data_IF_036123077694
#
_entry.id   IF_036123077694
#
_cell.length_a   1.000
_cell.length_b   1.000
_cell.length_c   1.000
_cell.angle_alpha   90.00
_cell.angle_beta   90.00
_cell.angle_gamma   90.00
#
_symmetry.space_group_name_H-M   'P 1'
#
loop_
_entity.id
_entity.type
_entity.pdbx_description
1 polymer ?
#
# COMPACT_ATOMS: atom_id res chain seq x y z
N UNK A 1 -25.92 -43.74 12.47
CA UNK A 1 -26.96 -42.67 11.90
C UNK A 1 -26.90 -41.70 12.01
N UNK A 2 -27.76 -40.81 10.93
CA UNK A 2 -28.13 -39.63 10.59
C UNK A 2 -27.01 -38.62 10.27
N UNK A 3 -26.83 -38.28 8.94
CA UNK A 3 -26.53 -37.46 8.36
C UNK A 3 -27.47 -36.14 8.94
N UNK A 4 -26.44 -35.32 8.53
CA UNK A 4 -27.58 -34.05 8.85
C UNK A 4 -26.11 -32.43 7.31
N UNK A 5 -26.75 -33.29 6.07
CA UNK A 5 -26.10 -31.82 5.09
C UNK A 5 -26.84 -31.12 5.21
N UNK A 6 -26.22 -29.92 5.45
CA UNK A 6 -26.96 -28.40 5.56
C UNK A 6 -26.49 -27.77 4.18
N UNK A 7 -27.22 -28.06 2.93
CA UNK A 7 -27.02 -26.93 1.81
C UNK A 7 -26.82 -25.62 1.97
N UNK A 8 -26.07 -24.83 1.66
CA UNK A 8 -25.68 -23.25 1.85
C UNK A 8 -25.57 -23.26 0.49
N UNK A 9 -26.98 -22.92 -0.31
CA UNK A 9 -27.42 -22.02 -1.30
C UNK A 9 -26.75 -21.17 -1.23
N UNK A 10 -25.83 -20.84 -2.47
CA UNK A 10 -25.42 -19.76 -3.29
C UNK A 10 -26.86 -18.32 -3.05
N UNK A 11 -26.20 -17.40 -2.70
CA UNK A 11 -26.44 -15.86 -2.73
C UNK A 11 -25.69 -15.10 -3.92
N UNK A 12 -25.63 -15.60 -4.87
CA UNK A 12 -25.04 -14.57 -5.82
C UNK A 12 -26.14 -13.41 -6.34
N UNK A 13 -25.40 -12.03 -5.73
CA UNK A 13 -25.90 -10.71 -5.73
C UNK A 13 -25.13 -10.10 -7.29
N UNK A 14 -25.57 -10.02 -7.53
CA UNK A 14 -24.82 -9.57 -9.12
C UNK A 14 -25.22 -8.39 -8.68
N UNK A 15 -24.44 -6.42 -8.57
CA UNK A 15 -24.80 -5.71 -8.80
C UNK A 15 -23.94 -5.05 -9.77
N UNK A 16 -24.92 -4.97 -10.93
CA UNK A 16 -24.65 -4.48 -12.46
C UNK A 16 -25.35 -2.98 -12.12
N UNK A 17 -24.15 -2.19 -11.66
CA UNK A 17 -24.92 -0.74 -12.27
C UNK A 17 -24.09 -0.02 -12.67
N UNK A 18 -24.26 -0.14 -14.16
CA UNK A 18 -24.45 0.65 -15.32
C UNK A 18 -24.84 2.22 -15.11
N UNK A 19 -23.76 3.07 -14.90
CA UNK A 19 -24.60 4.42 -14.84
C UNK A 19 -24.05 4.94 -15.92
N UNK A 20 -24.12 5.00 -17.28
CA UNK A 20 -24.86 5.83 -18.43
C UNK A 20 -24.82 7.10 -18.55
N UNK A 21 -24.31 8.44 -18.53
CA UNK A 21 -24.04 9.54 -18.76
C UNK A 21 -23.71 9.66 -20.22
N UNK A 22 -24.94 9.40 -21.03
CA UNK A 22 -24.36 10.28 -22.42
C UNK A 22 -25.18 11.51 -22.29
N UNK A 23 -24.71 12.29 -22.47
CA UNK A 23 -24.78 13.86 -22.77
C UNK A 23 -24.71 14.79 -23.91
N UNK A 24 -25.11 14.30 -25.35
CA UNK A 24 -25.00 14.84 -26.43
C UNK A 24 -24.90 16.34 -26.20
N UNK A 25 -25.26 17.43 -26.70
CA UNK A 25 -25.21 19.00 -26.73
C UNK A 25 -24.90 19.48 -28.64
N UNK A 26 -26.12 19.68 -29.03
CA UNK A 26 -25.89 20.32 -30.46
C UNK A 26 -25.38 21.46 -30.76
N UNK A 27 -24.82 21.45 -31.96
CA UNK A 27 -24.84 22.51 -33.15
C UNK A 27 -25.63 23.81 -32.88
N UNK A 28 -24.72 25.16 -32.93
CA UNK A 28 -25.33 25.70 -33.84
C UNK A 28 -24.44 26.38 -34.51
N UNK A 29 -24.55 26.31 -36.02
CA UNK A 29 -23.73 27.04 -36.89
C UNK A 29 -24.05 28.64 -36.85
N UNK A 30 -22.63 29.44 -37.12
CA UNK A 30 -22.83 30.74 -38.32
C UNK A 30 -21.44 31.21 -37.99
N UNK A 31 -21.02 31.27 -39.24
CA UNK A 31 -20.49 32.21 -39.93
C UNK A 31 -19.56 33.31 -40.03
N UNK A 32 -18.61 33.15 -40.80
CA UNK A 32 -18.05 34.35 -41.82
C UNK A 32 -16.71 34.91 -40.83
N UNK A 33 -15.14 34.91 -41.56
CA UNK A 33 -14.25 35.36 -41.18
C UNK A 33 -13.31 35.22 -41.70
N UNK A 34 -12.91 35.32 -42.71
CA UNK A 34 -11.04 34.80 -43.68
C UNK A 34 -10.54 35.92 -42.91
N UNK A 35 -9.38 35.95 -41.84
CA UNK A 35 -7.49 36.49 -42.69
C UNK A 35 -6.99 35.26 -41.73
N UNK A 36 -5.95 35.42 -42.19
CA UNK A 36 -4.64 34.93 -42.08
C UNK A 36 -3.53 34.46 -41.08
N UNK A 37 -2.82 34.16 -41.33
CA UNK A 37 -1.59 34.12 -40.46
C UNK A 37 -1.11 33.37 -39.23
N UNK A 38 -0.24 32.64 -40.12
CA UNK A 38 1.13 32.11 -39.58
C UNK A 38 1.12 31.82 -37.80
N UNK A 39 1.52 30.15 -37.77
CA UNK A 39 2.71 29.83 -36.68
C UNK A 39 1.75 28.64 -35.96
N UNK A 40 1.21 27.74 -36.28
CA UNK A 40 1.17 26.25 -35.48
C UNK A 40 2.03 26.32 -34.14
N UNK A 41 1.71 26.83 -32.84
CA UNK A 41 2.09 26.59 -31.86
C UNK A 41 1.27 25.17 -31.35
N UNK A 42 1.36 23.79 -32.10
CA UNK A 42 0.54 22.80 -31.64
C UNK A 42 1.17 22.20 -30.12
N UNK A 43 0.54 23.13 -29.07
CA UNK A 43 0.97 22.77 -27.75
C UNK A 43 -0.14 21.51 -27.77
N UNK A 44 0.62 20.12 -27.70
CA UNK A 44 -0.02 19.15 -27.46
C UNK A 44 -0.53 19.53 -26.00
N UNK A 45 -2.12 19.08 -25.64
CA UNK A 45 -2.43 19.31 -24.30
C UNK A 45 -1.87 18.52 -23.22
N UNK A 46 -0.93 18.75 -22.29
CA UNK A 46 -0.14 17.81 -21.61
C UNK A 46 -1.31 17.28 -20.69
N UNK A 47 -0.07 15.43 -21.42
CA UNK A 47 -1.04 14.22 -21.27
C UNK A 47 -0.43 14.43 -19.52
N UNK A 48 -2.27 13.24 -19.35
CA UNK A 48 -2.21 13.94 -17.96
C UNK A 48 -1.06 12.72 -17.23
N UNK A 49 -0.02 13.03 -16.72
CA UNK A 49 1.39 12.37 -16.48
C UNK A 49 0.38 11.34 -15.08
N UNK A 50 0.40 10.49 -15.27
CA UNK A 50 -0.52 9.57 -14.27
C UNK A 50 0.38 8.84 -13.50
N UNK A 51 0.86 9.91 -12.09
CA UNK A 51 2.30 10.02 -11.14
C UNK A 51 1.56 8.30 -10.48
N UNK A 52 2.80 7.45 -11.19
CA UNK A 52 2.63 6.17 -10.63
C UNK A 52 2.64 6.10 -9.41
N UNK A 53 1.92 6.14 -7.65
CA UNK A 53 1.71 6.44 -6.99
C UNK A 53 3.29 5.59 -6.52
N UNK A 54 4.37 6.27 -5.68
CA UNK A 54 5.26 5.74 -5.05
C UNK A 54 5.21 4.86 -3.86
N UNK A 55 5.02 4.12 -4.58
CA UNK A 55 4.70 2.15 -3.71
C UNK A 55 5.35 1.55 -3.04
N UNK A 56 5.95 1.40 -1.57
CA UNK A 56 6.67 0.47 -1.12
C UNK A 56 5.79 -0.91 -1.19
N UNK A 57 6.45 -2.00 -2.17
CA UNK A 57 5.54 -3.39 -2.03
C UNK A 57 6.80 -4.22 -1.29
N UNK A 58 6.09 -4.56 0.03
CA UNK A 58 6.65 -5.04 1.31
C UNK A 58 7.09 -6.63 0.24
N UNK A 59 6.46 -7.30 -0.64
CA UNK A 59 6.77 -8.75 -1.07
C UNK A 59 7.41 -8.55 -2.62
N UNK A 60 7.54 -7.58 -3.01
CA UNK A 60 8.05 -7.25 -4.05
C UNK A 60 9.26 -5.73 -4.48
N UNK A 61 9.77 -5.71 -3.21
CA UNK A 61 10.72 -4.26 -2.94
C UNK A 61 11.21 -3.64 -4.15
N UNK A 62 10.84 -2.96 -4.48
CA UNK A 62 11.87 -2.08 -5.50
C UNK A 62 13.17 -1.37 -5.36
N UNK A 63 14.12 -2.16 -5.49
CA UNK A 63 15.62 -1.69 -5.05
C UNK A 63 16.26 -0.50 -5.61
N UNK A 64 15.41 -0.06 -6.75
CA UNK A 64 16.00 1.52 -7.34
C UNK A 64 15.61 2.39 -6.23
N UNK A 65 14.10 2.44 -5.35
CA UNK A 65 13.64 3.47 -4.46
C UNK A 65 13.94 3.15 -2.86
N UNK A 66 14.05 1.73 -2.75
CA UNK A 66 14.31 1.55 -1.25
C UNK A 66 16.16 0.53 -1.16
N UNK A 67 16.53 0.84 -0.03
CA UNK A 67 17.86 -0.47 0.30
C UNK A 67 16.91 -0.95 1.70
N UNK A 68 16.88 -2.55 1.28
CA UNK A 68 16.26 -3.37 2.45
C UNK A 68 17.51 -4.56 2.55
N UNK A 69 17.29 -4.06 3.78
CA UNK A 69 18.26 -4.99 5.05
C UNK A 69 17.21 -5.98 5.64
N UNK A 70 18.66 -7.13 5.66
CA UNK A 70 17.95 -8.47 6.85
C UNK A 70 18.59 -8.60 7.38
N UNK A 71 18.20 -9.38 8.55
CA UNK A 71 18.72 -9.47 9.85
C UNK A 71 17.89 -10.73 10.54
N UNK A 72 18.56 -11.64 11.36
CA UNK A 72 18.06 -12.65 12.33
C UNK A 72 18.17 -12.54 13.83
N UNK A 73 17.52 -12.11 14.23
CA UNK A 73 18.18 -12.62 15.71
C UNK A 73 17.32 -13.31 16.80
N UNK A 74 17.36 -14.28 17.31
CA UNK A 74 16.88 -14.94 18.03
C UNK A 74 15.58 -15.98 17.57
N UNK A 75 15.83 -16.40 16.47
CA UNK A 75 15.12 -16.86 15.29
C UNK A 75 14.06 -16.50 14.87
N UNK A 76 14.26 -14.52 14.81
CA UNK A 76 13.09 -13.98 14.01
C UNK A 76 13.75 -12.91 13.45
N UNK A 77 13.52 -13.27 12.14
CA UNK A 77 13.80 -12.37 10.51
C UNK A 77 13.43 -11.20 11.02
N UNK A 78 14.20 -10.18 11.08
CA UNK A 78 13.84 -8.52 10.37
C UNK A 78 14.29 -8.07 9.84
N UNK A 79 13.62 -7.55 8.73
CA UNK A 79 14.10 -6.90 7.29
C UNK A 79 13.48 -5.46 7.18
N UNK A 80 13.94 -4.57 7.09
CA UNK A 80 13.82 -3.31 7.51
C UNK A 80 13.84 -2.61 5.59
N UNK A 81 13.47 -1.84 5.67
CA UNK A 81 13.33 -1.02 4.39
C UNK A 81 13.57 0.08 4.29
N UNK A 82 14.18 0.90 4.24
CA UNK A 82 14.67 2.34 3.82
C UNK A 82 14.30 2.87 2.99
N UNK A 83 13.87 3.95 2.75
CA UNK A 83 13.49 4.67 1.20
C UNK A 83 15.02 5.66 1.13
N UNK A 84 15.64 5.60 -0.51
CA UNK A 84 16.43 6.23 -0.79
C UNK A 84 16.18 7.80 -0.73
N UNK A 85 17.25 8.07 -0.77
CA UNK A 85 17.41 9.92 -0.74
C UNK A 85 16.59 9.89 -2.21
N UNK A 86 15.53 10.76 -2.12
CA UNK A 86 14.83 11.62 -3.49
C UNK A 86 13.44 10.71 -3.83
N UNK A 87 13.42 9.01 -3.56
CA UNK A 87 12.24 8.49 -3.17
C UNK A 87 10.95 9.11 -2.41
N UNK A 88 9.78 9.51 -3.02
CA UNK A 88 8.88 9.66 -2.38
C UNK A 88 7.49 8.75 -1.83
N UNK A 89 7.70 7.70 -0.96
CA UNK A 89 7.19 6.95 -1.33
C UNK A 89 5.78 7.19 -0.59
N UNK A 90 4.01 6.82 -1.23
CA UNK A 90 3.26 7.77 -0.70
C UNK A 90 2.18 6.73 -0.29
N UNK A 91 2.54 4.73 0.19
CA UNK A 91 1.73 4.13 0.17
C UNK A 91 2.93 2.66 0.37
N UNK A 92 2.53 1.93 1.37
CA UNK A 92 2.93 0.35 2.18
C UNK A 92 1.94 -0.53 1.65
N UNK A 93 2.37 -1.44 0.76
CA UNK A 93 1.33 -2.28 0.02
C UNK A 93 2.21 -3.79 0.30
N UNK A 94 1.54 -5.20 0.52
CA UNK A 94 2.32 -6.42 0.78
C UNK A 94 1.45 -7.13 -0.44
N UNK A 95 2.04 -6.86 -1.74
CA UNK A 95 1.45 -7.19 -2.88
C UNK A 95 0.10 -7.09 -3.18
N UNK A 96 -0.88 -7.51 -3.17
CA UNK A 96 -2.11 -6.98 -3.54
C UNK A 96 -2.70 -6.13 -2.09
N UNK A 97 -2.20 -6.60 -0.92
CA UNK A 97 -2.63 -6.06 0.58
C UNK A 97 -2.00 -4.62 0.45
N UNK A 98 -3.23 -3.56 0.51
CA UNK A 98 -2.84 -2.37 1.06
C UNK A 98 -2.63 -2.16 2.57
N UNK A 99 -1.88 -1.43 3.16
CA UNK A 99 -1.55 -1.60 4.55
C UNK A 99 -1.92 -0.17 4.80
N UNK A 100 -1.05 0.69 4.23
CA UNK A 100 -0.92 2.08 4.76
C UNK A 100 -1.15 2.89 3.74
N UNK A 101 -1.32 4.58 3.59
CA UNK A 101 -1.20 5.58 2.76
C UNK A 101 -0.53 6.34 3.81
N UNK A 102 0.94 7.21 3.33
CA UNK A 102 1.68 7.88 4.03
C UNK A 102 0.75 9.38 3.46
N UNK A 103 0.33 10.32 4.51
CA UNK A 103 -0.06 11.39 4.41
C UNK A 103 0.84 12.43 3.74
N UNK A 104 -0.33 13.84 2.80
CA UNK A 104 0.54 14.35 1.83
C UNK A 104 1.48 15.51 3.47
N UNK A 105 2.56 15.67 2.70
CA UNK A 105 3.81 16.42 3.63
C UNK A 105 4.39 15.00 5.09
N UNK A 106 3.98 13.81 4.42
CA UNK A 106 5.00 13.26 5.50
C UNK A 106 5.72 12.12 4.58
N UNK A 107 7.08 12.24 5.20
CA UNK A 107 8.19 11.10 4.21
C UNK A 107 8.00 9.60 5.41
N UNK A 108 8.10 8.87 4.49
CA UNK A 108 7.84 7.51 4.42
C UNK A 108 9.80 7.13 5.10
N UNK A 109 10.11 6.98 6.74
CA UNK A 109 11.77 6.92 7.10
C UNK A 109 11.63 5.51 7.23
N UNK A 110 10.98 4.77 7.50
CA UNK A 110 11.35 2.98 7.33
C UNK A 110 10.05 1.90 7.33
N UNK A 111 9.82 1.02 7.43
CA UNK A 111 9.26 -0.22 7.00
C UNK A 111 9.89 -1.22 7.50
N UNK A 112 9.02 -1.47 8.93
CA UNK A 112 10.24 -2.63 9.35
C UNK A 112 9.44 -3.87 9.70
N UNK A 113 9.64 -5.46 9.09
CA UNK A 113 8.87 -6.15 9.45
C UNK A 113 9.42 -7.56 9.78
N UNK A 114 8.88 -8.08 11.22
CA UNK A 114 9.40 -8.78 12.17
C UNK A 114 8.79 -10.11 11.97
N UNK A 115 9.49 -11.38 11.45
CA UNK A 115 8.64 -12.36 11.68
C UNK A 115 9.33 -13.58 11.75
N UNK A 116 8.60 -14.52 12.57
CA UNK A 116 9.33 -16.28 12.84
C UNK A 116 8.50 -17.46 12.17
N UNK A 117 8.12 -17.00 10.95
CA UNK A 117 7.44 -17.93 9.59
C UNK A 117 6.07 -18.34 10.31
N UNK A 118 5.28 -18.04 11.60
CA UNK A 118 4.20 -18.45 11.68
C UNK A 118 3.43 -17.25 11.66
N UNK A 119 3.80 -15.99 12.35
CA UNK A 119 3.58 -14.69 12.62
C UNK A 119 4.18 -13.74 11.81
N UNK A 120 3.63 -12.69 11.95
CA UNK A 120 4.75 -11.15 11.24
C UNK A 120 3.94 -9.87 12.02
N UNK A 121 5.20 -9.02 12.36
CA UNK A 121 4.72 -7.56 12.78
C UNK A 121 5.31 -6.72 11.54
N UNK A 122 4.62 -5.77 11.48
CA UNK A 122 5.19 -4.70 10.76
C UNK A 122 4.61 -2.99 11.56
N UNK A 123 6.03 -2.29 11.69
CA UNK A 123 6.17 -0.73 12.43
C UNK A 123 6.53 -0.31 10.88
N UNK A 124 5.66 0.61 10.15
CA UNK A 124 5.75 2.06 9.66
C UNK A 124 5.97 3.09 10.15
N UNK A 125 7.07 3.44 9.92
CA UNK A 125 7.64 4.88 10.59
C UNK A 125 7.63 6.02 9.41
N UNK A 126 6.69 7.35 9.83
CA UNK A 126 7.24 8.66 9.02
C UNK A 126 6.89 9.36 9.67
N UNK A 127 7.48 10.95 8.94
CA UNK A 127 7.98 12.22 9.50
C UNK A 127 7.02 13.08 9.32
N UNK A 128 6.72 14.39 9.48
CA UNK A 128 6.19 15.47 9.10
C UNK A 128 6.99 16.55 10.22
N UNK A 129 7.47 17.55 9.71
CA UNK A 129 7.70 18.73 10.48
C UNK A 129 8.22 18.48 11.67
N UNK A 130 9.42 17.36 11.66
CA UNK A 130 10.33 16.86 12.77
C UNK A 130 9.60 16.12 13.88
N UNK A 131 8.55 15.62 13.91
CA UNK A 131 7.58 14.45 14.26
C UNK A 131 7.51 13.21 13.36
N UNK A 132 7.28 12.52 14.61
CA UNK A 132 7.56 11.16 13.74
C UNK A 132 5.84 10.55 14.16
N UNK A 133 5.53 9.46 12.97
CA UNK A 133 4.39 8.81 13.19
C UNK A 133 4.74 7.56 12.71
N UNK A 134 4.11 6.91 14.05
CA UNK A 134 4.52 5.25 13.62
C UNK A 134 2.81 4.03 13.77
N UNK A 135 2.97 3.69 12.89
CA UNK A 135 1.91 2.74 12.89
C UNK A 135 2.31 1.19 12.56
N UNK A 136 1.57 0.45 13.79
CA UNK A 136 1.52 -0.78 13.99
C UNK A 136 0.62 -1.89 13.30
N UNK A 137 1.27 -3.20 12.43
CA UNK A 137 0.68 -3.94 12.15
C UNK A 137 0.72 -5.64 12.72
N UNK A 138 -0.08 -6.24 12.38
CA UNK A 138 -0.12 -8.13 12.91
C UNK A 138 -0.80 -8.50 11.72
N UNK A 139 0.32 -9.19 11.22
CA UNK A 139 -0.48 -10.61 10.14
C UNK A 139 -1.04 -11.77 10.48
N UNK A 140 -2.32 -11.95 11.07
CA UNK A 140 -3.04 -13.00 11.29
C UNK A 140 -3.83 -13.82 10.00
N UNK A 141 -3.46 -15.35 9.76
CA UNK A 141 -3.96 -15.94 9.32
C UNK A 141 -4.06 -15.58 7.28
N UNK A 142 -2.81 -14.92 6.96
CA UNK A 142 -2.34 -14.04 5.69
C UNK A 142 -2.85 -12.47 5.48
N UNK A 143 -3.35 -12.03 6.05
CA UNK A 143 -4.18 -10.77 6.17
C UNK A 143 -3.52 -9.67 7.49
N UNK A 144 -3.67 -8.69 6.89
CA UNK A 144 -2.94 -7.70 7.95
C UNK A 144 -3.59 -6.90 8.77
N UNK A 145 -3.61 -7.01 9.96
CA UNK A 145 -4.59 -5.84 10.70
C UNK A 145 -3.82 -4.94 11.51
N UNK A 146 -4.29 -3.46 11.81
CA UNK A 146 -3.39 -2.70 12.40
C UNK A 146 -3.93 -2.78 13.70
N UNK A 147 -2.92 -2.45 14.82
CA UNK A 147 -3.32 -3.17 16.08
C UNK A 147 -2.27 -1.66 17.11
N UNK A 148 -2.50 -1.40 17.98
CA UNK A 148 -1.79 -0.60 18.82
C UNK A 148 -0.43 -0.61 19.16
N UNK A 149 0.16 -0.20 19.87
CA UNK A 149 1.92 -0.15 20.03
C UNK A 149 1.84 -1.14 21.42
N UNK A 150 0.83 -1.32 22.03
CA UNK A 150 1.36 -2.01 23.09
C UNK A 150 1.09 -3.61 22.54
N UNK A 151 0.33 -3.33 21.87
CA UNK A 151 -0.20 -4.84 21.58
C UNK A 151 1.09 -5.55 20.56
N UNK A 152 1.58 -4.71 19.73
CA UNK A 152 2.85 -4.88 18.88
C UNK A 152 4.02 -5.08 19.71
N UNK A 153 4.30 -4.28 20.80
CA UNK A 153 5.48 -4.46 21.72
C UNK A 153 5.76 -5.78 22.11
N UNK A 154 4.20 -6.24 22.82
CA UNK A 154 4.01 -7.35 23.59
C UNK A 154 3.81 -8.58 22.61
N UNK A 155 3.34 -8.42 21.51
CA UNK A 155 3.67 -9.56 20.82
C UNK A 155 5.18 -9.73 20.48
N UNK A 156 6.20 -8.91 19.44
CA UNK A 156 7.44 -8.99 19.30
C UNK A 156 8.06 -9.58 20.34
N UNK A 157 7.95 -9.10 21.64
CA UNK A 157 8.53 -9.34 23.08
C UNK A 157 8.70 -10.90 23.02
N UNK A 158 7.35 -11.60 22.20
CA UNK A 158 6.77 -13.07 22.56
C UNK A 158 7.34 -13.66 21.35
N UNK A 159 7.51 -12.94 20.37
CA UNK A 159 8.49 -13.96 19.14
C UNK A 159 10.08 -14.02 19.57
N UNK A 160 10.62 -12.90 20.39
CA UNK A 160 12.03 -13.00 20.41
C UNK A 160 11.98 -14.20 22.02
N UNK A 161 11.49 -14.35 22.32
CA UNK A 161 11.22 -15.20 23.98
C UNK A 161 10.79 -16.29 23.27
N UNK A 162 10.13 -16.81 22.18
CA UNK A 162 10.00 -18.24 22.45
C UNK A 162 11.26 -19.11 21.36
N UNK A 163 12.32 -18.67 21.12
CA UNK A 163 13.35 -19.21 20.50
C UNK A 163 14.42 -19.05 21.43
N UNK A 164 14.65 -19.01 22.41
CA UNK A 164 15.19 -18.83 24.13
C UNK A 164 15.00 -20.35 24.73
N UNK A 165 13.46 -20.82 24.43
CA UNK A 165 12.91 -21.25 25.25
C UNK A 165 12.77 -23.50 24.22
N UNK A 166 12.82 -22.67 23.45
CA UNK A 166 13.27 -23.96 22.52
C UNK A 166 14.81 -24.21 22.45
N UNK A 167 15.68 -23.31 22.44
CA UNK A 167 17.20 -23.73 22.49
C UNK A 167 17.90 -24.42 23.83
N UNK A 168 17.32 -25.18 25.06
CA UNK A 168 17.39 -25.88 25.98
C UNK A 168 17.10 -26.79 25.87
#
# INVERSE_FOLDING_TARGET
MKVLAVLWTLCLVRFCSAIWCCGKSKTSDDDNGVYGGSAENLRSPPTPVTTIPNTLDLAKPNESKVKVYKDSKNGVEHTTYDPKRGSNITSVVDGEAKLCAIPGGEKLLSAEVSSNGESSLLLVSSAARGRVSKRHFEKLGGQWKNVTEEHYSRKLNALERRFLSEAK
#
